data_IF_933870077775
#
_entry.id   IF_933870077775
#
_cell.length_a   1.000
_cell.length_b   1.000
_cell.length_c   1.000
_cell.angle_alpha   90.00
_cell.angle_beta   90.00
_cell.angle_gamma   90.00
#
_symmetry.space_group_name_H-M   'P 1'
#
loop_
_entity.id
_entity.type
_entity.pdbx_description
1 polymer ?
#
# COMPACT_ATOMS: atom_id res chain seq x y z
N UNK A 1 19.98 7.17 -6.04
CA UNK A 1 18.82 6.73 -7.18
C UNK A 1 17.62 7.12 -7.03
N UNK A 2 17.48 8.90 -8.20
CA UNK A 2 16.23 9.28 -7.90
C UNK A 2 14.83 8.39 -8.46
N UNK A 3 14.07 8.24 -7.30
CA UNK A 3 13.13 7.52 -7.37
C UNK A 3 11.95 7.76 -9.09
N UNK A 4 12.16 6.87 -9.46
CA UNK A 4 11.23 7.04 -10.96
C UNK A 4 10.05 7.75 -11.16
N UNK A 5 9.25 8.35 -11.75
CA UNK A 5 8.10 9.28 -11.51
C UNK A 5 7.01 8.08 -10.98
N UNK A 6 6.94 6.89 -11.28
CA UNK A 6 6.07 5.63 -11.07
C UNK A 6 6.41 5.46 -9.57
N UNK A 7 7.68 5.40 -8.79
CA UNK A 7 7.63 5.05 -7.59
C UNK A 7 7.06 6.09 -7.30
N UNK A 8 7.42 7.88 -7.21
CA UNK A 8 6.48 8.35 -6.00
C UNK A 8 5.54 8.66 -6.31
N UNK A 9 4.64 8.32 -7.30
CA UNK A 9 2.89 7.90 -7.58
C UNK A 9 3.37 7.06 -6.52
N UNK A 10 3.71 5.65 -6.74
CA UNK A 10 3.09 4.34 -6.01
C UNK A 10 3.19 4.78 -4.30
N UNK A 11 4.66 5.60 -3.65
CA UNK A 11 4.58 6.39 -2.34
C UNK A 11 3.45 7.18 -1.76
N UNK A 12 3.31 8.06 -2.93
CA UNK A 12 1.62 9.02 -2.67
C UNK A 12 0.58 8.22 -2.25
N UNK A 13 0.51 7.17 -3.03
CA UNK A 13 -1.12 6.20 -3.27
C UNK A 13 -0.41 5.73 -1.87
N UNK A 14 0.47 4.95 -1.42
CA UNK A 14 0.51 4.64 -0.25
C UNK A 14 0.12 5.16 0.87
N UNK A 15 0.69 6.50 1.20
CA UNK A 15 0.67 7.51 2.09
C UNK A 15 -0.89 7.76 2.35
N UNK A 16 -1.66 8.36 1.00
CA UNK A 16 -3.06 7.99 1.04
C UNK A 16 -3.68 7.21 1.66
N UNK A 17 -3.16 5.50 1.23
CA UNK A 17 -3.76 4.77 1.94
C UNK A 17 -3.73 4.83 3.22
N UNK A 18 -2.93 4.90 4.11
CA UNK A 18 -2.48 4.80 5.32
C UNK A 18 -3.20 6.22 6.49
N UNK A 19 -3.57 7.19 5.38
CA UNK A 19 -4.16 8.13 5.69
C UNK A 19 -5.65 8.22 6.40
N UNK A 20 -6.14 7.30 4.92
CA UNK A 20 -7.37 6.99 4.89
C UNK A 20 -8.26 5.90 5.89
N UNK A 21 -6.89 4.93 5.65
CA UNK A 21 -7.47 3.11 6.50
C UNK A 21 -7.74 3.38 8.08
N UNK A 22 -7.34 4.27 8.62
CA UNK A 22 -8.50 4.81 9.95
C UNK A 22 -9.75 5.01 9.99
N UNK A 23 -10.15 5.73 8.51
CA UNK A 23 -11.15 6.59 8.07
C UNK A 23 -12.26 5.24 8.66
N UNK A 24 -11.90 4.10 7.82
CA UNK A 24 -13.03 3.27 7.20
C UNK A 24 -12.45 2.00 7.91
N UNK A 25 -11.45 1.75 8.49
CA UNK A 25 -11.08 0.94 10.25
C UNK A 25 -12.47 0.23 10.62
N UNK A 26 -12.52 -1.22 10.50
CA UNK A 26 -13.32 -1.60 11.55
C UNK A 26 -12.44 -2.82 12.43
N UNK A 27 -12.74 -1.81 14.14
CA UNK A 27 -11.55 -2.44 15.12
C UNK A 27 -10.55 -2.13 14.48
N UNK A 28 -9.54 -3.89 14.20
CA UNK A 28 -8.42 -3.37 13.90
C UNK A 28 -7.90 -3.66 12.21
N UNK A 29 -8.85 -3.81 11.62
CA UNK A 29 -9.00 -4.39 10.20
C UNK A 29 -9.91 -3.16 9.37
N UNK A 30 -8.66 -2.88 8.50
CA UNK A 30 -9.38 -1.65 7.27
C UNK A 30 -9.36 -1.86 6.11
N UNK A 31 -9.97 -2.19 5.21
CA UNK A 31 -10.62 -2.35 3.50
C UNK A 31 -10.38 -0.97 2.63
N UNK A 32 -9.12 -1.01 2.15
CA UNK A 32 -9.40 0.46 1.28
C UNK A 32 -9.23 -0.18 -0.42
N UNK A 33 -10.38 0.50 -0.61
CA UNK A 33 -10.49 0.45 -2.33
C UNK A 33 -9.54 1.16 -3.16
N UNK A 34 -8.73 1.00 -4.03
CA UNK A 34 -7.83 1.90 -5.54
C UNK A 34 -8.74 0.99 -6.73
N UNK A 35 -8.69 2.24 -7.57
CA UNK A 35 -8.84 1.50 -8.50
C UNK A 35 -7.59 1.03 -9.02
N UNK A 36 -8.06 0.07 -10.13
CA UNK A 36 -6.71 -1.05 -10.94
C UNK A 36 -5.91 -0.06 -11.53
N UNK A 37 -5.94 0.99 -11.79
CA UNK A 37 -4.63 1.29 -11.93
C UNK A 37 -3.96 2.11 -10.60
N UNK A 38 -4.21 2.62 -9.71
CA UNK A 38 -3.37 3.12 -8.29
C UNK A 38 -3.19 2.00 -8.03
N UNK A 39 -3.83 1.14 -7.93
CA UNK A 39 -3.37 -0.48 -6.99
C UNK A 39 -2.34 -0.90 -7.90
N UNK A 40 -2.35 -1.12 -9.08
CA UNK A 40 -1.03 -1.73 -9.93
C UNK A 40 0.47 -0.75 -9.43
N UNK A 41 0.25 0.46 -9.36
CA UNK A 41 1.47 1.87 -9.56
C UNK A 41 1.45 1.31 -7.63
N UNK A 42 0.87 0.85 -6.87
CA UNK A 42 1.33 0.48 -5.59
C UNK A 42 1.95 -0.88 -5.64
N UNK A 43 1.08 -1.80 -6.01
CA UNK A 43 1.74 -3.13 -6.34
C UNK A 43 3.36 -3.37 -6.79
N UNK A 44 3.26 -2.78 -7.96
CA UNK A 44 4.51 -2.63 -8.30
C UNK A 44 5.81 -1.76 -7.37
N UNK A 45 5.70 -0.65 -7.08
CA UNK A 45 6.26 0.17 -5.70
C UNK A 45 6.61 -1.12 -5.34
N UNK A 46 5.72 -1.72 -4.73
CA UNK A 46 6.34 -2.04 -3.70
C UNK A 46 6.89 -3.85 -3.57
N UNK A 47 5.93 -4.48 -4.83
CA UNK A 47 6.97 -5.92 -4.63
C UNK A 47 7.97 -6.09 -6.43
N UNK A 48 7.62 -5.24 -7.52
CA UNK A 48 8.76 -5.34 -8.70
C UNK A 48 9.97 -3.80 -8.89
N UNK A 49 9.61 -2.89 -8.04
CA UNK A 49 10.59 -2.29 -8.63
C UNK A 49 12.09 -1.97 -7.04
N UNK A 50 12.09 -2.74 -7.10
CA UNK A 50 12.90 -3.28 -5.96
C UNK A 50 13.01 -1.92 -4.88
N UNK A 51 12.13 -1.06 -4.45
CA UNK A 51 11.50 0.02 -4.03
C UNK A 51 12.31 -0.20 -2.52
N UNK A 52 13.40 0.61 -1.98
CA UNK A 52 14.22 0.74 -0.90
C UNK A 52 13.59 0.96 0.25
N UNK A 53 13.59 0.54 1.24
CA UNK A 53 12.57 0.33 2.15
C UNK A 53 12.66 1.74 3.06
N UNK A 54 13.83 2.58 2.84
CA UNK A 54 13.81 3.93 3.87
C UNK A 54 13.04 4.60 2.98
N UNK A 55 12.40 4.74 1.77
CA UNK A 55 11.93 5.06 0.62
C UNK A 55 10.23 5.00 1.24
N UNK A 56 10.38 3.89 1.48
CA UNK A 56 7.85 3.60 2.22
C UNK A 56 8.13 4.22 3.43
N UNK A 57 6.86 4.51 3.62
CA UNK A 57 6.19 5.00 4.60
C UNK A 57 6.33 4.29 5.98
N UNK A 58 7.03 5.10 7.19
CA UNK A 58 7.58 4.15 8.66
C UNK A 58 6.58 3.35 9.14
N UNK A 59 5.75 3.86 8.64
CA UNK A 59 4.12 3.12 9.13
C UNK A 59 3.89 2.04 8.89
N UNK A 60 4.60 1.60 7.58
CA UNK A 60 4.41 0.30 6.97
C UNK A 60 5.45 -1.09 7.95
N UNK A 61 4.39 -1.84 8.33
CA UNK A 61 5.86 -2.99 9.23
C UNK A 61 6.05 -3.83 8.47
N UNK A 62 5.04 -4.52 7.46
CA UNK A 62 5.30 -6.06 6.75
C UNK A 62 4.09 -5.60 5.66
N UNK A 63 4.46 -6.10 4.53
CA UNK A 63 3.51 -6.22 3.53
C UNK A 63 3.60 -7.20 2.71
N UNK A 64 2.29 -7.67 2.32
CA UNK A 64 2.17 -9.30 0.76
C UNK A 64 1.05 -8.89 0.17
N UNK A 65 1.07 -9.91 -0.96
CA UNK A 65 -0.04 -9.79 -1.50
C UNK A 65 -0.40 -10.99 -1.31
N UNK A 66 -2.27 -10.95 -1.36
CA UNK A 66 -3.08 -12.21 -0.82
C UNK A 66 -3.96 -12.15 -2.04
N UNK A 67 -4.90 -12.93 -1.53
CA UNK A 67 -6.09 -13.55 -3.09
C UNK A 67 -5.21 -13.94 -4.22
N UNK A 68 -4.74 -14.45 -4.22
CA UNK A 68 -3.78 -14.53 -5.82
C UNK A 68 -3.94 -13.44 -6.62
N UNK A 69 -2.73 -12.54 -5.66
CA UNK A 69 -2.31 -11.43 -6.11
C UNK A 69 -3.67 -10.17 -6.49
N UNK A 70 -4.43 -10.21 -5.61
CA UNK A 70 -5.87 -9.25 -6.11
C UNK A 70 -5.91 -8.45 -4.66
N UNK A 71 -5.13 -8.33 -3.81
CA UNK A 71 -5.14 -7.38 -2.64
C UNK A 71 -3.56 -7.33 -1.66
N UNK A 72 -3.56 -6.50 -1.56
CA UNK A 72 -2.05 -6.02 -1.00
C UNK A 72 -2.30 -5.83 0.83
N UNK A 73 -1.66 -6.36 1.25
CA UNK A 73 -2.08 -6.19 3.05
C UNK A 73 -0.80 -5.73 3.43
N UNK A 74 -1.01 -4.12 3.75
CA UNK A 74 -0.09 -4.03 4.74
C UNK A 74 -0.12 -4.10 6.29
N UNK A 75 0.81 -4.53 6.89
CA UNK A 75 0.83 -4.55 8.59
C UNK A 75 1.34 -3.43 8.78
N UNK A 76 0.89 -2.63 10.05
CA UNK A 76 1.07 -1.64 10.67
C UNK A 76 0.93 -1.71 12.40
N UNK A 77 1.53 -0.92 13.10
CA UNK A 77 1.40 -0.79 14.46
C UNK A 77 0.08 -0.95 14.67
N UNK A 78 -0.89 -0.15 14.27
CA UNK A 78 -2.07 -0.40 14.84
C UNK A 78 -3.33 -0.88 14.07
N UNK A 79 -3.19 -1.07 12.81
CA UNK A 79 -4.26 -1.58 11.96
C UNK A 79 -3.44 -2.86 10.45
N UNK A 80 -4.43 -3.78 10.01
CA UNK A 80 -4.43 -4.84 9.33
C UNK A 80 -4.77 -4.08 8.41
N UNK A 81 -4.26 -3.49 6.98
CA UNK A 81 -4.89 -2.93 5.89
C UNK A 81 -4.75 -3.47 4.58
N UNK A 82 -6.01 -3.99 4.34
CA UNK A 82 -6.70 -4.63 2.99
C UNK A 82 -6.76 -3.35 1.55
N UNK A 83 -5.80 -3.73 0.68
CA UNK A 83 -6.01 -3.02 -0.56
C UNK A 83 -6.61 -3.66 -1.68
N UNK A 84 -7.65 -3.12 -1.76
CA UNK A 84 -8.53 -3.98 -2.84
C UNK A 84 -8.63 -2.94 -4.37
N UNK A 85 -8.90 -3.94 -5.43
CA UNK A 85 -9.71 -2.88 -6.26
C UNK A 85 -10.73 -2.64 -6.55
N UNK A 86 -11.43 -2.15 -6.95
CA UNK A 86 -12.88 -1.65 -7.27
C UNK A 86 -13.17 -1.66 -8.64
#
# INVERSE_FOLDING_TARGET
>A
MDPNLHQKQGITHLEKVLQYAPMVATGTEAVVHLTTEDWYVVADTLFQMNTPRELLPESINDFRLRDDHRAIELDTDELQISIEMF
#
